data_IF_375791136827
#
_entry.id   IF_375791136827
#
_cell.length_a   1.000
_cell.length_b   1.000
_cell.length_c   1.000
_cell.angle_alpha   90.00
_cell.angle_beta   90.00
_cell.angle_gamma   90.00
#
_symmetry.space_group_name_H-M   'P 1'
#
loop_
_entity.id
_entity.type
_entity.pdbx_description
1 polymer ?
#
# COMPACT_ATOMS: atom_id res chain seq x y z
N UNK A 1 -10.78 9.20 5.45
CA UNK A 1 -11.66 10.20 5.79
C UNK A 1 -12.17 9.90 4.53
N UNK A 2 -13.90 9.89 5.53
CA UNK A 2 -15.08 9.46 4.63
C UNK A 2 -15.36 10.44 3.41
N UNK A 3 -14.71 10.85 3.09
CA UNK A 3 -15.58 11.57 1.76
C UNK A 3 -14.17 11.17 0.39
N UNK A 4 -15.09 10.49 -0.35
CA UNK A 4 -13.87 10.19 -1.55
C UNK A 4 -14.02 11.27 -2.89
N UNK A 5 -14.56 12.40 -2.70
CA UNK A 5 -14.31 13.69 -3.29
C UNK A 5 -13.20 14.81 -2.90
N UNK A 6 -12.85 14.96 -1.55
CA UNK A 6 -11.56 15.48 -1.38
C UNK A 6 -10.27 15.10 -1.30
N UNK A 7 -9.95 15.47 -2.71
CA UNK A 7 -8.33 14.39 -3.13
C UNK A 7 -7.23 16.08 -2.53
N UNK A 8 -8.39 17.17 -1.71
CA UNK A 8 -7.05 18.28 -0.68
C UNK A 8 -7.24 18.22 0.46
N UNK A 9 -8.21 16.91 1.06
CA UNK A 9 -8.50 17.38 3.04
C UNK A 9 -7.49 17.21 3.27
N UNK A 10 -6.35 15.53 2.69
CA UNK A 10 -5.57 15.51 3.54
C UNK A 10 -3.82 15.55 2.93
N UNK A 11 -2.92 15.87 3.30
CA UNK A 11 -1.74 16.34 2.54
C UNK A 11 -0.82 14.64 2.27
N UNK A 12 -1.20 13.67 3.44
CA UNK A 12 -1.48 12.33 2.19
C UNK A 12 -1.54 12.40 1.18
N UNK A 13 -3.18 12.71 0.85
CA UNK A 13 -4.23 12.14 -0.38
C UNK A 13 -3.40 12.80 -1.51
N UNK A 14 -3.11 14.02 -1.46
CA UNK A 14 -2.88 15.16 -1.86
C UNK A 14 -1.29 14.47 -2.42
N UNK A 15 -0.21 14.34 -1.47
CA UNK A 15 1.08 13.45 -2.26
C UNK A 15 0.63 12.66 -2.72
N UNK A 16 0.21 11.42 -2.08
CA UNK A 16 -0.16 10.17 -2.63
C UNK A 16 -0.70 10.34 -4.38
N UNK A 17 -1.74 11.51 -4.61
CA UNK A 17 -1.94 11.62 -6.22
C UNK A 17 -0.89 12.37 -6.84
N UNK A 18 0.61 12.69 -6.85
CA UNK A 18 1.61 13.39 -7.25
C UNK A 18 2.17 12.37 -7.78
N UNK A 19 2.47 12.74 -9.45
CA UNK A 19 3.22 11.52 -10.13
C UNK A 19 4.70 10.81 -10.06
N UNK A 20 5.61 11.79 -9.25
CA UNK A 20 6.61 11.48 -8.32
C UNK A 20 6.20 10.41 -7.13
N UNK A 21 5.49 10.64 -6.32
CA UNK A 21 5.16 9.72 -4.92
C UNK A 21 4.41 8.09 -5.96
N UNK A 22 3.88 8.24 -7.12
CA UNK A 22 2.86 7.04 -7.62
C UNK A 22 4.46 6.44 -8.17
N UNK A 23 4.92 6.92 -8.53
CA UNK A 23 6.53 6.27 -9.34
C UNK A 23 7.61 5.64 -8.46
N UNK A 24 7.56 6.41 -7.26
CA UNK A 24 8.31 5.70 -6.11
C UNK A 24 7.83 4.54 -5.38
N UNK A 25 9.33 3.44 -5.52
CA UNK A 25 9.05 2.43 -4.75
C UNK A 25 8.63 2.64 -3.11
N UNK A 26 8.35 1.78 -2.02
CA UNK A 26 8.17 1.94 -1.29
C UNK A 26 9.58 1.87 -0.20
N UNK A 27 9.85 2.43 0.87
CA UNK A 27 11.20 2.43 0.94
C UNK A 27 11.75 0.85 1.91
N UNK A 28 10.59 0.40 2.26
CA UNK A 28 11.01 -1.30 2.75
C UNK A 28 11.32 -2.02 1.30
N UNK A 29 10.20 -1.56 0.35
CA UNK A 29 10.98 -2.73 -0.79
C UNK A 29 11.91 -2.55 -1.64
N UNK A 30 12.74 -1.20 -1.45
CA UNK A 30 13.55 -0.78 -1.84
C UNK A 30 14.81 -0.87 -1.16
N UNK A 31 15.18 -0.94 0.06
CA UNK A 31 15.47 -1.80 1.18
C UNK A 31 15.87 -3.12 1.30
N UNK A 32 15.26 -4.12 0.92
CA UNK A 32 15.12 -5.21 0.97
C UNK A 32 15.82 -5.75 -0.37
N UNK A 33 15.18 -5.29 -1.65
CA UNK A 33 15.57 -5.19 -2.66
C UNK A 33 17.24 -4.90 -3.03
N UNK A 34 18.07 -3.85 -2.44
CA UNK A 34 19.11 -3.75 -2.05
C UNK A 34 20.36 -4.67 -1.72
N UNK A 35 19.78 -5.28 -0.35
CA UNK A 35 20.60 -6.68 -0.46
C UNK A 35 20.64 -7.52 -0.76
N UNK A 36 19.94 -7.54 -1.81
CA UNK A 36 19.74 -8.64 -3.20
C UNK A 36 18.26 -10.00 -2.87
N UNK A 37 17.33 -9.35 -1.91
CA UNK A 37 16.74 -10.17 -1.57
C UNK A 37 14.91 -9.84 -2.66
N UNK A 38 14.16 -10.69 -2.16
CA UNK A 38 12.88 -10.52 -3.39
C UNK A 38 11.84 -10.17 -2.24
N UNK A 39 10.51 -9.37 -2.74
CA UNK A 39 9.54 -8.93 -1.90
C UNK A 39 8.20 -9.08 -2.67
N UNK A 40 7.82 -9.70 -2.42
CA UNK A 40 5.97 -10.00 -2.64
C UNK A 40 5.02 -9.49 -1.28
N UNK A 41 4.18 -8.41 -2.20
CA UNK A 41 2.63 -8.11 -1.37
C UNK A 41 2.07 -8.89 -1.56
N UNK A 42 1.87 -9.49 -0.29
CA UNK A 42 0.44 -9.90 -0.37
C UNK A 42 -0.83 -9.00 -0.32
N UNK A 43 -2.24 -9.53 -0.86
CA UNK A 43 -3.55 -8.85 -0.86
C UNK A 43 -3.25 -8.25 0.98
N UNK A 44 -4.31 -7.27 1.29
CA UNK A 44 -4.87 -7.07 2.34
C UNK A 44 -5.23 -8.16 2.75
N UNK A 45 -5.13 -8.42 4.43
CA UNK A 45 -5.69 -9.87 5.06
C UNK A 45 -6.98 -9.61 5.27
N UNK A 46 -7.98 -10.22 4.85
CA UNK A 46 -9.73 -10.27 4.34
C UNK A 46 -9.73 -11.33 5.52
N UNK A 47 -10.17 -11.09 6.71
CA UNK A 47 -10.13 -12.11 7.88
C UNK A 47 -11.69 -12.84 7.50
N UNK A 48 -12.79 -12.17 7.10
CA UNK A 48 -14.00 -12.80 6.30
C UNK A 48 -13.92 -13.73 5.40
N UNK A 49 -12.48 -13.75 4.28
CA UNK A 49 -12.67 -14.89 3.77
C UNK A 49 -11.47 -15.88 3.72
N UNK A 50 -10.91 -15.90 5.29
CA UNK A 50 -10.17 -17.29 5.37
C UNK A 50 -11.01 -18.81 5.87
N UNK A 51 -10.98 -19.50 4.66
CA UNK A 51 -11.22 -21.04 4.13
C UNK A 51 -11.06 -21.44 5.48
N UNK A 52 -9.97 -21.44 6.36
CA UNK A 52 -9.17 -22.07 7.47
C UNK A 52 -9.61 -21.79 8.66
N UNK A 53 -10.66 -21.21 8.79
CA UNK A 53 -11.37 -20.72 9.98
C UNK A 53 -13.04 -21.40 10.33
N UNK A 54 -13.20 -22.07 9.12
CA UNK A 54 -14.23 -22.68 8.93
C UNK A 54 -14.43 -24.22 9.30
N UNK A 55 -13.10 -25.03 9.83
CA UNK A 55 -12.97 -26.22 10.45
C UNK A 55 -12.44 -26.14 11.72
#
# INVERSE_FOLDING_TARGET
CKHADNAYCCAQALLSSQPNFQTQKCQLQESIKGVGHQVIFYPVFHFELNFIEYF
#
